data_IF_311115336236
#
_entry.id   IF_311115336236
#
_cell.length_a   1.000
_cell.length_b   1.000
_cell.length_c   1.000
_cell.angle_alpha   90.00
_cell.angle_beta   90.00
_cell.angle_gamma   90.00
#
_symmetry.space_group_name_H-M   'P 1'
#
loop_
_entity.id
_entity.type
_entity.pdbx_description
1 polymer ?
#
# COMPACT_ATOMS: atom_id res chain seq x y z
N UNK A 1 -19.30 -7.83 -21.10
CA UNK A 1 -20.01 -7.36 -20.13
C UNK A 1 -21.42 -7.23 -19.61
N UNK A 2 -22.36 -7.88 -18.61
CA UNK A 2 -23.34 -7.75 -18.79
C UNK A 2 -24.11 -6.63 -17.96
N UNK A 3 -25.46 -5.71 -18.80
CA UNK A 3 -26.13 -4.98 -18.26
C UNK A 3 -26.53 -4.79 -16.79
N UNK A 4 -26.45 -5.75 -15.97
CA UNK A 4 -26.57 -5.98 -14.56
C UNK A 4 -25.17 -5.19 -14.19
N UNK A 5 -24.06 -5.42 -14.71
CA UNK A 5 -22.83 -4.54 -13.84
C UNK A 5 -22.79 -2.76 -13.90
N UNK A 6 -23.35 -2.27 -14.85
CA UNK A 6 -23.15 -1.28 -15.57
C UNK A 6 -24.44 -1.06 -14.48
N UNK A 7 -25.74 -1.25 -14.08
CA UNK A 7 -26.58 -0.86 -13.20
C UNK A 7 -26.61 -0.97 -11.58
N UNK A 8 -25.36 -1.82 -11.75
CA UNK A 8 -24.66 -1.56 -10.27
C UNK A 8 -23.34 -0.58 -9.57
N UNK A 9 -22.95 -0.44 -10.76
CA UNK A 9 -22.07 0.46 -11.15
C UNK A 9 -22.40 2.20 -11.25
N UNK A 10 -23.65 2.27 -11.59
CA UNK A 10 -24.48 3.59 -11.78
C UNK A 10 -25.20 3.51 -10.05
N UNK A 11 -25.77 2.90 -9.90
CA UNK A 11 -26.31 2.91 -8.30
C UNK A 11 -25.69 2.92 -6.83
N UNK A 12 -24.12 2.61 -7.70
CA UNK A 12 -22.62 2.76 -6.58
C UNK A 12 -22.60 4.45 -6.40
N UNK A 13 -22.40 4.72 -7.90
CA UNK A 13 -21.88 6.18 -7.81
C UNK A 13 -23.16 7.60 -7.31
N UNK A 14 -24.35 7.19 -7.76
CA UNK A 14 -25.72 7.64 -7.06
C UNK A 14 -25.54 7.82 -5.54
N UNK A 15 -25.00 6.60 -4.95
CA UNK A 15 -25.08 6.33 -3.42
C UNK A 15 -23.78 7.57 -2.97
N UNK A 16 -22.63 7.37 -3.73
CA UNK A 16 -21.11 8.05 -3.12
C UNK A 16 -21.97 9.39 -3.22
N UNK A 17 -22.33 9.97 -4.75
CA UNK A 17 -22.51 11.48 -4.81
C UNK A 17 -23.73 11.80 -3.50
N UNK A 18 -24.84 11.18 -3.33
CA UNK A 18 -25.51 11.20 -2.11
C UNK A 18 -25.08 11.50 -0.91
N UNK A 19 -24.47 10.54 -0.17
CA UNK A 19 -23.69 10.50 0.63
C UNK A 19 -22.25 12.03 0.80
N UNK A 20 -22.13 12.35 -0.23
CA UNK A 20 -20.93 13.52 -0.14
C UNK A 20 -22.21 14.56 0.10
N UNK A 21 -23.00 14.83 -0.63
CA UNK A 21 -23.80 15.74 -0.30
C UNK A 21 -24.13 15.74 0.79
N UNK A 22 -24.38 14.69 1.61
CA UNK A 22 -25.22 14.85 3.36
C UNK A 22 -23.74 14.89 3.97
N UNK A 23 -22.87 14.53 3.91
CA UNK A 23 -21.77 14.59 4.54
C UNK A 23 -21.22 16.20 4.60
N UNK A 24 -21.40 17.08 3.10
CA UNK A 24 -21.10 18.28 3.14
C UNK A 24 -22.22 18.78 4.27
N UNK A 25 -23.22 18.63 4.14
CA UNK A 25 -24.19 19.41 4.54
C UNK A 25 -24.61 19.06 6.24
N UNK A 26 -23.75 17.88 7.29
CA UNK A 26 -23.08 17.13 8.41
C UNK A 26 -22.06 18.29 8.98
N UNK A 27 -20.72 18.50 7.49
CA UNK A 27 -19.94 19.33 8.11
C UNK A 27 -20.34 20.72 8.18
N UNK A 28 -21.28 21.23 7.76
CA UNK A 28 -22.02 23.07 7.65
C UNK A 28 -22.55 22.81 9.45
N UNK A 29 -23.50 22.07 9.85
CA UNK A 29 -24.05 21.84 11.11
C UNK A 29 -23.63 21.20 12.56
N UNK A 30 -22.74 20.46 12.86
CA UNK A 30 -22.06 19.83 13.28
C UNK A 30 -20.83 20.57 14.27
N UNK A 31 -20.99 21.10 15.61
CA UNK A 31 -20.06 21.34 16.21
C UNK A 31 -18.81 20.36 16.91
N UNK A 32 -17.70 20.76 16.78
CA UNK A 32 -16.80 19.20 17.04
C UNK A 32 -16.98 18.19 16.44
N UNK A 33 -16.29 18.27 15.11
CA UNK A 33 -15.92 17.27 13.74
C UNK A 33 -15.15 15.71 14.61
N UNK A 34 -14.50 16.17 15.50
CA UNK A 34 -13.29 15.41 16.27
C UNK A 34 -14.19 14.18 16.41
N UNK A 35 -14.94 14.59 17.53
CA UNK A 35 -15.59 13.11 18.37
C UNK A 35 -16.71 12.20 17.28
N UNK A 36 -17.24 13.26 15.95
CA UNK A 36 -18.26 12.45 15.46
C UNK A 36 -18.01 11.18 14.75
N UNK A 37 -17.93 9.88 15.52
CA UNK A 37 -17.51 8.47 14.77
C UNK A 37 -17.91 8.43 13.09
N UNK A 38 -19.46 8.73 13.16
CA UNK A 38 -19.90 8.43 11.93
C UNK A 38 -19.50 9.23 10.36
N UNK A 39 -19.17 10.63 10.95
CA UNK A 39 -18.36 11.82 9.81
C UNK A 39 -16.77 10.74 9.87
N UNK A 40 -15.85 10.27 10.42
CA UNK A 40 -14.76 9.71 10.58
C UNK A 40 -14.91 8.29 9.78
N UNK A 41 -16.35 7.39 9.53
CA UNK A 41 -16.42 6.66 8.88
C UNK A 41 -17.12 6.72 7.78
N UNK A 42 -18.07 7.59 7.47
CA UNK A 42 -18.16 8.12 6.65
C UNK A 42 -17.07 8.85 5.38
N UNK A 43 -16.26 9.09 5.63
CA UNK A 43 -15.14 9.71 4.91
C UNK A 43 -14.17 8.00 4.49
N UNK A 44 -14.17 7.02 5.87
CA UNK A 44 -13.15 6.20 6.03
C UNK A 44 -14.06 5.32 4.76
N UNK A 45 -15.32 5.54 4.19
CA UNK A 45 -15.87 4.12 3.21
C UNK A 45 -15.70 5.60 1.96
N UNK A 46 -15.61 6.41 2.09
CA UNK A 46 -15.96 7.08 1.11
C UNK A 46 -14.68 6.83 0.02
N UNK A 47 -13.04 6.83 0.82
CA UNK A 47 -12.27 6.79 0.67
C UNK A 47 -12.22 5.15 -0.29
N UNK A 48 -12.25 4.11 0.62
CA UNK A 48 -12.41 2.60 0.38
C UNK A 48 -13.45 2.44 -0.79
N UNK A 49 -14.46 3.61 -1.12
CA UNK A 49 -15.44 2.88 -2.16
C UNK A 49 -14.52 3.77 -3.59
N UNK A 50 -13.82 4.39 -3.66
CA UNK A 50 -12.44 4.98 -4.34
C UNK A 50 -11.51 3.59 -4.95
N UNK A 51 -10.82 2.70 -4.02
CA UNK A 51 -10.11 1.74 -3.73
C UNK A 51 -11.18 0.68 -4.43
N UNK A 52 -12.47 0.21 -4.09
CA UNK A 52 -12.93 -0.71 -4.55
C UNK A 52 -14.00 -0.75 -5.83
N UNK A 53 -14.10 0.46 -6.09
CA UNK A 53 -15.04 0.40 -7.33
C UNK A 53 -14.29 1.39 -8.51
N UNK A 54 -14.88 1.47 -9.69
CA UNK A 54 -14.82 2.70 -10.43
C UNK A 54 -15.51 3.69 -10.14
N UNK A 55 -14.20 5.05 -11.18
CA UNK A 55 -15.30 6.31 -11.14
C UNK A 55 -14.91 6.98 -10.27
N UNK A 56 -14.69 6.89 -8.67
CA UNK A 56 -14.20 8.09 -7.67
C UNK A 56 -12.76 7.54 -7.13
N UNK A 57 -12.05 7.28 -7.69
CA UNK A 57 -10.26 7.16 -7.73
C UNK A 57 -9.84 8.71 -7.55
N UNK A 58 -10.40 9.17 -8.45
CA UNK A 58 -9.57 10.58 -8.23
C UNK A 58 -10.04 11.50 -6.79
N UNK A 59 -11.09 10.77 -6.15
CA UNK A 59 -11.27 12.10 -4.94
C UNK A 59 -10.90 10.74 -3.71
N UNK A 60 -10.31 9.86 -3.68
CA UNK A 60 -9.44 9.19 -2.61
C UNK A 60 -8.06 10.16 -1.90
N UNK A 61 -7.40 10.88 -2.88
CA UNK A 61 -6.96 12.09 -1.76
C UNK A 61 -7.49 12.76 -1.14
N UNK A 62 -8.65 13.55 -1.55
CA UNK A 62 -9.66 14.51 -1.15
C UNK A 62 -9.99 13.73 0.41
N UNK A 63 -10.45 12.96 0.19
CA UNK A 63 -11.15 12.04 1.46
C UNK A 63 -10.21 11.38 2.17
N UNK A 64 -8.79 10.96 2.03
CA UNK A 64 -7.83 10.83 3.21
C UNK A 64 -7.42 12.05 3.80
N UNK A 65 -6.69 13.06 2.77
CA UNK A 65 -6.90 14.81 3.51
C UNK A 65 -8.11 14.76 4.80
N UNK A 66 -9.34 14.87 4.22
CA UNK A 66 -9.88 14.92 5.54
C UNK A 66 -9.97 13.54 6.50
N UNK A 67 -9.70 12.66 6.39
CA UNK A 67 -9.81 12.11 7.34
C UNK A 67 -8.63 12.14 8.53
N UNK A 68 -7.40 12.46 7.50
CA UNK A 68 -5.78 12.54 8.30
C UNK A 68 -6.22 13.41 9.36
N UNK A 69 -6.94 15.04 8.67
CA UNK A 69 -6.99 16.07 9.76
C UNK A 69 -8.23 15.79 11.09
N UNK A 70 -9.25 15.11 10.63
CA UNK A 70 -10.13 14.33 11.74
C UNK A 70 -9.64 13.73 12.53
N UNK A 71 -8.58 12.92 11.91
CA UNK A 71 -7.66 12.21 13.16
C UNK A 71 -6.64 12.80 13.95
N UNK A 72 -5.90 13.79 13.52
CA UNK A 72 -4.76 14.71 14.11
C UNK A 72 -6.20 15.40 15.10
N UNK A 73 -7.33 15.96 15.03
CA UNK A 73 -7.32 16.23 16.00
C UNK A 73 -8.14 15.93 16.89
N UNK A 74 -8.69 14.13 16.71
CA UNK A 74 -9.46 13.19 17.90
C UNK A 74 -7.87 12.68 18.36
N UNK A 75 -6.63 12.63 17.97
CA UNK A 75 -5.88 11.60 18.37
C UNK A 75 -4.67 12.20 19.06
N UNK A 76 -4.06 13.07 18.19
CA UNK A 76 -2.85 13.80 17.88
C UNK A 76 -2.51 15.00 18.72
N UNK A 77 -3.52 16.11 19.06
CA UNK A 77 -3.67 16.93 19.41
C UNK A 77 -4.24 16.88 20.95
N UNK A 78 -4.53 15.69 21.61
CA UNK A 78 -5.19 15.39 22.88
C UNK A 78 -4.05 14.49 23.74
N UNK A 79 -3.54 14.83 24.64
CA UNK A 79 -2.67 14.13 25.77
C UNK A 79 -2.42 12.78 25.91
N UNK A 80 -3.62 12.35 26.06
CA UNK A 80 -4.39 11.18 26.62
C UNK A 80 -4.10 10.60 25.05
N UNK A 81 -3.99 8.78 26.00
CA UNK A 81 -3.54 7.77 25.12
C UNK A 81 -4.68 7.30 24.50
N UNK A 82 -4.60 6.35 23.02
CA UNK A 82 -5.33 5.99 22.31
C UNK A 82 -6.67 5.35 22.98
N UNK A 83 -7.87 5.59 23.38
CA UNK A 83 -8.62 4.59 24.57
C UNK A 83 -9.48 4.10 23.86
N UNK A 84 -9.89 3.77 22.49
CA UNK A 84 -10.75 2.86 22.05
C UNK A 84 -9.66 1.82 21.06
N UNK A 85 -10.37 0.92 20.45
CA UNK A 85 -9.92 -0.69 19.64
C UNK A 85 -10.92 0.47 18.16
N UNK A 86 -11.70 1.60 18.58
CA UNK A 86 -11.93 2.13 17.15
C UNK A 86 -10.55 3.15 16.86
N UNK A 87 -10.50 3.77 17.83
CA UNK A 87 -9.05 4.79 17.61
C UNK A 87 -7.78 4.06 16.69
N UNK A 88 -7.50 2.90 17.13
CA UNK A 88 -6.47 2.53 16.40
C UNK A 88 -7.16 1.89 15.06
N UNK A 89 -7.88 1.21 14.67
CA UNK A 89 -8.34 0.72 13.48
C UNK A 89 -8.41 1.88 12.43
N UNK A 90 -8.67 3.20 12.95
CA UNK A 90 -8.92 4.27 12.44
C UNK A 90 -7.59 4.91 11.39
N UNK A 91 -6.70 5.39 12.61
CA UNK A 91 -5.48 5.78 12.67
C UNK A 91 -4.77 5.03 11.49
N UNK A 92 -4.79 3.31 11.88
CA UNK A 92 -3.99 2.72 10.95
C UNK A 92 -4.35 2.34 9.85
N UNK A 93 -5.66 2.59 9.44
CA UNK A 93 -6.57 2.56 8.02
C UNK A 93 -6.42 4.14 7.48
N UNK A 94 -6.00 5.34 8.37
CA UNK A 94 -5.93 6.28 7.38
C UNK A 94 -4.15 6.22 6.63
N UNK A 95 -3.22 5.95 8.10
CA UNK A 95 -1.70 6.01 7.66
C UNK A 95 -1.81 4.89 6.46
N UNK A 96 -2.60 3.39 6.33
CA UNK A 96 -2.60 2.86 5.06
C UNK A 96 -2.65 3.48 3.87
N UNK A 97 -3.91 3.91 4.15
CA UNK A 97 -4.41 4.87 2.90
C UNK A 97 -3.43 6.09 2.25
N UNK A 98 -2.86 6.64 3.45
CA UNK A 98 -1.78 7.41 2.99
C UNK A 98 -0.51 7.22 2.69
N UNK A 99 0.12 6.25 3.20
CA UNK A 99 0.73 5.26 2.04
C UNK A 99 0.52 5.10 1.32
N UNK A 100 -0.43 4.26 0.34
CA UNK A 100 -1.01 3.77 -0.65
C UNK A 100 -1.70 5.22 -1.95
N UNK A 101 -1.86 6.27 -1.17
CA UNK A 101 -2.11 7.36 -2.02
C UNK A 101 -0.77 8.50 -1.78
N UNK A 102 0.18 7.79 -1.49
CA UNK A 102 1.70 9.03 -1.70
C UNK A 102 2.51 8.13 -2.39
N UNK A 103 2.58 6.32 -2.37
CA UNK A 103 3.41 5.98 -3.05
C UNK A 103 2.83 5.93 -4.54
N UNK A 104 1.25 5.63 -4.78
CA UNK A 104 0.83 6.24 -6.20
C UNK A 104 1.43 4.62 -7.33
N UNK A 105 0.69 5.07 -8.63
CA UNK A 105 1.41 4.52 -9.20
C UNK A 105 2.65 4.61 -10.02
N UNK A 106 3.47 3.74 -10.62
CA UNK A 106 4.53 3.85 -10.59
C UNK A 106 4.49 4.70 -12.19
N UNK A 107 3.55 4.94 -13.25
CA UNK A 107 3.26 5.48 -14.61
C UNK A 107 2.85 6.91 -13.85
N UNK A 108 2.07 7.27 -12.65
CA UNK A 108 1.78 8.74 -12.22
C UNK A 108 3.13 9.47 -11.59
N UNK A 109 3.92 10.64 -12.87
CA UNK A 109 4.57 11.12 -12.85
C UNK A 109 4.06 12.86 -12.82
N UNK A 110 3.03 13.06 -12.49
CA UNK A 110 2.18 14.20 -12.02
C UNK A 110 2.02 14.88 -10.81
N UNK A 111 2.34 15.63 -10.37
CA UNK A 111 2.14 16.64 -8.63
C UNK A 111 1.35 15.54 -8.07
N UNK A 112 1.41 15.07 -6.75
CA UNK A 112 1.13 14.35 -6.36
C UNK A 112 -0.29 14.99 -5.70
N UNK A 113 -1.58 14.64 -6.33
CA UNK A 113 -3.13 15.15 -5.40
C UNK A 113 -3.54 14.72 -3.65
N UNK A 114 -2.40 14.73 -3.07
CA UNK A 114 -2.25 14.83 -2.02
C UNK A 114 -0.91 14.61 -1.63
N UNK A 115 -0.97 16.09 -0.38
CA UNK A 115 -0.36 16.16 0.47
C UNK A 115 0.88 15.91 0.79
N UNK A 116 1.14 14.97 1.34
CA UNK A 116 2.01 14.27 2.15
C UNK A 116 2.38 14.80 3.57
N UNK A 117 1.59 14.77 4.95
CA UNK A 117 1.92 15.32 6.00
C UNK A 117 3.01 14.52 7.06
N UNK A 118 3.85 14.84 7.15
CA UNK A 118 5.23 14.28 7.77
C UNK A 118 4.60 14.59 9.45
N UNK A 119 4.06 15.40 9.79
CA UNK A 119 3.95 15.55 11.22
C UNK A 119 2.76 14.89 11.34
N UNK A 120 1.54 14.73 10.63
CA UNK A 120 0.63 13.61 10.87
C UNK A 120 1.22 11.96 10.90
N UNK A 121 2.18 11.46 10.14
CA UNK A 121 2.98 10.60 9.90
C UNK A 121 3.36 10.32 11.32
N UNK A 122 4.23 11.15 11.71
CA UNK A 122 5.53 11.05 13.44
C UNK A 122 4.67 11.08 14.21
N UNK A 123 3.29 11.85 14.50
CA UNK A 123 2.72 12.37 15.96
C UNK A 123 2.28 10.22 15.47
N UNK A 124 1.58 9.70 14.57
CA UNK A 124 0.66 8.55 14.19
C UNK A 124 1.33 7.52 14.74
N UNK A 125 2.87 7.57 14.52
CA UNK A 125 3.97 6.00 14.51
C UNK A 125 4.38 6.57 16.51
N UNK A 126 4.28 7.86 16.48
CA UNK A 126 4.48 7.78 18.20
C UNK A 126 3.29 7.13 18.87
N UNK A 127 2.30 7.66 18.38
CA UNK A 127 0.78 7.25 19.44
C UNK A 127 0.84 5.51 19.16
N UNK A 128 0.94 4.89 18.01
CA UNK A 128 0.52 3.65 17.78
C UNK A 128 1.70 2.81 18.39
N UNK A 129 3.47 3.59 18.57
CA UNK A 129 3.81 2.88 19.28
C UNK A 129 3.81 2.99 21.05
N UNK A 130 2.89 3.79 21.75
CA UNK A 130 2.90 4.07 22.56
C UNK A 130 1.49 2.77 23.55
N UNK A 131 0.57 2.84 22.39
CA UNK A 131 -0.24 2.07 22.29
C UNK A 131 -0.56 0.64 22.85
N UNK A 132 -0.94 0.36 24.05
CA UNK A 132 -0.55 -1.36 25.14
C UNK A 132 -2.45 -1.78 24.98
N UNK A 133 -2.96 -1.80 23.33
CA UNK A 133 -4.68 -2.51 23.58
C UNK A 133 -4.18 -3.55 23.29
N UNK A 134 -2.77 -4.65 22.92
CA UNK A 134 -3.09 -5.82 23.09
C UNK A 134 -1.75 -6.31 23.46
N UNK A 135 -1.96 -6.39 25.04
CA UNK A 135 -0.08 -6.93 25.59
C UNK A 135 -0.04 -8.17 25.09
N UNK A 136 1.83 -8.28 25.07
CA UNK A 136 2.24 -10.18 25.18
C UNK A 136 2.36 -10.43 23.55
N UNK A 137 1.96 -9.87 22.84
CA UNK A 137 1.85 -10.14 20.96
C UNK A 137 3.08 -9.23 20.25
N UNK A 138 3.67 -9.59 19.53
CA UNK A 138 4.85 -8.92 18.70
C UNK A 138 4.19 -7.74 18.32
N UNK A 139 5.05 -6.50 17.97
CA UNK A 139 4.38 -5.72 17.73
C UNK A 139 3.46 -5.51 15.96
N UNK A 140 4.16 -6.03 15.68
CA UNK A 140 3.96 -6.52 13.89
C UNK A 140 2.48 -7.41 13.78
N UNK A 141 2.63 -8.27 14.47
CA UNK A 141 1.14 -8.59 15.03
C UNK A 141 0.29 -8.10 15.77
N UNK A 142 0.85 -6.98 16.64
CA UNK A 142 -0.21 -6.13 17.36
C UNK A 142 -1.17 -5.04 16.59
N UNK A 143 -1.18 -5.32 14.82
CA UNK A 143 -1.49 -4.21 14.40
C UNK A 143 -2.46 -4.86 13.15
N UNK A 144 -3.80 -4.15 13.83
CA UNK A 144 -4.91 -5.33 12.78
C UNK A 144 -4.99 -4.63 11.47
N UNK A 145 -4.47 -3.74 11.02
CA UNK A 145 -4.61 -3.23 9.52
C UNK A 145 -3.17 -3.28 9.34
N UNK A 146 -2.08 -2.16 9.80
CA UNK A 146 -0.88 -2.46 8.96
C UNK A 146 0.31 -3.26 9.05
N UNK A 147 -0.28 -4.33 9.52
CA UNK A 147 0.37 -5.76 9.70
C UNK A 147 2.12 -5.43 9.61
N UNK A 148 2.73 -4.34 9.14
CA UNK A 148 4.09 -4.37 8.86
C UNK A 148 4.36 -2.99 9.47
N UNK A 149 5.59 -3.02 10.03
CA UNK A 149 6.41 -2.38 10.80
C UNK A 149 6.31 -0.81 10.42
N UNK A 150 5.64 0.63 10.55
CA UNK A 150 5.83 2.02 10.33
C UNK A 150 7.27 2.76 9.90
N UNK A 151 7.90 1.65 10.08
CA UNK A 151 9.06 2.15 10.02
C UNK A 151 9.52 1.47 8.58
N UNK A 152 8.91 0.56 7.78
CA UNK A 152 9.15 0.26 6.47
C UNK A 152 8.40 0.43 5.95
N UNK A 153 7.02 0.93 5.78
CA UNK A 153 6.40 2.08 5.00
C UNK A 153 7.21 3.50 5.05
N UNK A 154 7.73 4.16 5.91
CA UNK A 154 8.44 5.48 5.67
C UNK A 154 9.39 5.03 4.96
N UNK A 155 10.26 3.81 5.32
CA UNK A 155 11.33 3.84 4.66
C UNK A 155 11.03 3.71 2.98
N UNK A 156 9.87 3.08 2.39
CA UNK A 156 9.39 2.73 1.42
C UNK A 156 9.21 4.23 0.51
N UNK A 157 8.19 4.98 1.24
CA UNK A 157 7.80 6.11 0.89
C UNK A 157 8.69 7.12 0.53
N UNK A 158 10.01 7.06 1.64
CA UNK A 158 11.33 8.20 0.74
C UNK A 158 11.96 7.15 -0.47
N UNK A 159 11.84 6.24 -0.44
CA UNK A 159 12.61 5.35 -1.49
C UNK A 159 12.01 5.98 -2.78
N UNK A 160 10.58 5.52 -2.78
CA UNK A 160 9.63 5.84 -3.94
C UNK A 160 9.91 7.00 -4.51
N UNK A 161 9.94 8.36 -3.44
CA UNK A 161 10.06 10.00 -3.39
C UNK A 161 11.49 10.09 -4.26
N UNK A 162 12.49 9.38 -4.28
CA UNK A 162 13.55 9.69 -4.90
C UNK A 162 13.25 9.49 -6.68
N UNK A 163 12.40 8.12 -6.74
CA UNK A 163 12.34 8.05 -8.12
C UNK A 163 11.16 9.03 -8.54
N UNK A 164 10.52 9.33 -7.90
CA UNK A 164 9.36 10.28 -8.54
C UNK A 164 9.82 12.01 -8.97
N UNK A 165 10.57 12.19 -8.04
CA UNK A 165 11.00 13.23 -7.94
C UNK A 165 12.19 13.55 -8.78
N UNK A 166 13.17 12.74 -8.75
CA UNK A 166 14.94 12.83 -9.12
C UNK A 166 15.38 13.52 -8.25
N UNK A 167 15.32 13.50 -7.04
CA UNK A 167 16.04 14.02 -5.94
C UNK A 167 17.64 13.08 -5.36
N UNK A 168 18.33 13.42 -5.41
CA UNK A 168 19.36 13.49 -4.83
C UNK A 168 19.20 13.35 -3.77
N UNK A 169 19.57 12.00 -2.52
CA UNK A 169 19.78 11.88 -1.07
C UNK A 169 21.20 12.05 -1.39
N UNK A 170 21.85 12.91 -0.42
CA UNK A 170 22.66 13.65 0.56
C UNK A 170 23.01 12.07 1.18
N UNK A 171 24.81 11.91 1.43
CA UNK A 171 25.79 11.07 2.11
C UNK A 171 25.25 10.55 3.17
N UNK A 172 24.80 11.25 3.83
CA UNK A 172 24.43 10.72 5.18
C UNK A 172 22.82 10.25 5.72
N UNK A 173 22.14 11.17 4.95
CA UNK A 173 20.94 10.52 4.54
C UNK A 173 20.99 8.82 3.74
N UNK A 174 21.89 8.10 2.68
CA UNK A 174 22.09 7.57 2.01
C UNK A 174 22.42 6.49 2.88
N UNK A 175 23.48 6.94 3.85
CA UNK A 175 24.62 6.26 4.73
C UNK A 175 23.14 5.47 5.64
N UNK A 176 22.51 6.37 6.56
CA UNK A 176 21.61 6.01 7.20
C UNK A 176 20.22 5.00 6.87
N UNK A 177 19.96 5.09 5.74
CA UNK A 177 18.82 4.64 4.76
C UNK A 177 19.64 2.82 4.40
N UNK A 178 20.74 3.07 4.28
CA UNK A 178 21.62 1.47 3.75
C UNK A 178 21.78 0.97 5.25
N UNK A 179 21.97 1.79 6.37
CA UNK A 179 21.83 1.04 7.60
C UNK A 179 20.97 0.46 7.96
N UNK A 180 19.62 0.79 7.55
CA UNK A 180 18.14 0.70 8.11
C UNK A 180 17.88 -0.44 7.28
N UNK A 181 17.97 -0.74 6.22
CA UNK A 181 17.88 -1.67 4.90
C UNK A 181 18.85 -3.09 5.72
N UNK A 182 20.13 -2.58 5.74
CA UNK A 182 20.98 -3.89 6.12
C UNK A 182 20.56 -4.31 7.49
N UNK A 183 19.75 -3.59 8.28
CA UNK A 183 18.88 -4.31 9.41
C UNK A 183 18.27 -4.84 9.34
N UNK A 184 17.31 -4.53 8.63
CA UNK A 184 16.01 -5.34 8.25
C UNK A 184 16.72 -6.76 7.16
N UNK A 185 17.46 -6.67 6.32
CA UNK A 185 17.88 -7.67 5.27
C UNK A 185 18.41 -8.51 6.41
N UNK A 186 18.90 -7.96 7.12
CA UNK A 186 19.75 -9.15 8.58
C UNK A 186 18.69 -9.65 8.96
N UNK A 187 17.89 -9.24 9.58
CA UNK A 187 16.74 -9.78 10.35
C UNK A 187 15.94 -10.64 9.27
N UNK A 188 15.70 -10.50 8.08
CA UNK A 188 15.17 -11.32 7.10
C UNK A 188 15.89 -12.99 6.56
N UNK A 189 17.75 -12.46 6.69
CA UNK A 189 18.40 -13.71 6.35
C UNK A 189 19.33 -13.90 7.54
N UNK A 190 19.19 -13.74 8.78
CA UNK A 190 19.45 -14.63 9.85
C UNK A 190 18.49 -15.01 11.01
N UNK A 191 16.88 -14.34 10.30
CA UNK A 191 15.94 -15.09 11.41
C UNK A 191 16.07 -16.69 11.69
N UNK A 192 16.39 -17.05 13.13
CA UNK A 192 15.79 -18.06 13.57
C UNK A 192 14.24 -17.79 14.43
N UNK A 193 14.01 -16.67 14.26
CA UNK A 193 12.59 -16.12 15.15
C UNK A 193 11.40 -16.66 13.90
N UNK A 194 11.70 -16.29 12.90
CA UNK A 194 10.80 -16.48 11.26
C UNK A 194 11.33 -17.36 10.84
N UNK A 195 12.32 -18.24 10.52
CA UNK A 195 12.45 -19.56 10.01
C UNK A 195 12.09 -20.73 11.18
N UNK A 196 10.81 -21.71 10.56
CA UNK A 196 10.63 -22.61 11.22
C UNK A 196 11.70 -23.82 12.01
N UNK A 197 11.71 -23.16 12.97
CA UNK A 197 12.37 -24.65 13.97
C UNK A 197 11.77 -25.73 13.94
N UNK A 198 12.19 -26.59 12.81
CA UNK A 198 11.92 -28.19 12.77
C UNK A 198 12.26 -28.66 14.52
N UNK A 199 12.18 -28.03 15.09
CA UNK A 199 11.82 -28.97 16.43
C UNK A 199 10.95 -27.97 17.19
N UNK A 200 10.27 -29.17 18.02
CA UNK A 200 9.13 -29.12 18.48
C UNK A 200 8.86 -27.70 19.77
N UNK A 201 8.45 -26.65 19.41
CA UNK A 201 7.28 -25.88 20.03
C UNK A 201 7.07 -24.90 19.44
N UNK A 202 5.31 -24.38 19.00
CA UNK A 202 5.13 -23.77 18.51
C UNK A 202 5.30 -23.27 16.80
N UNK A 203 4.48 -23.85 15.87
CA UNK A 203 4.38 -23.55 14.67
C UNK A 203 3.59 -22.09 14.85
N UNK A 204 3.81 -21.04 13.97
CA UNK A 204 3.08 -19.87 13.37
C UNK A 204 1.88 -20.16 13.03
N UNK A 205 0.74 -19.35 13.13
CA UNK A 205 -0.16 -19.56 12.25
C UNK A 205 0.03 -19.14 11.43
N UNK A 206 -1.23 -19.59 10.18
CA UNK A 206 -1.44 -19.56 8.92
C UNK A 206 -1.41 -17.84 8.48
N UNK A 207 -1.55 -17.20 9.47
CA UNK A 207 -2.08 -15.45 9.37
C UNK A 207 -0.49 -15.07 9.30
N UNK A 208 0.57 -15.49 10.80
CA UNK A 208 1.41 -14.94 10.87
C UNK A 208 2.33 -15.65 9.87
N UNK A 209 2.39 -16.71 9.38
CA UNK A 209 2.81 -16.70 7.99
C UNK A 209 3.13 -15.55 6.73
N UNK A 210 1.71 -15.37 6.60
CA UNK A 210 1.45 -14.63 5.70
C UNK A 210 1.98 -13.38 5.65
N UNK A 211 1.83 -12.31 7.11
CA UNK A 211 1.99 -11.34 7.82
C UNK A 211 3.78 -11.17 7.71
N UNK A 212 4.56 -12.56 8.06
CA UNK A 212 6.21 -12.06 7.60
C UNK A 212 6.25 -12.46 6.24
N UNK A 213 6.03 -13.51 5.62
CA UNK A 213 5.98 -13.18 3.83
C UNK A 213 5.60 -11.57 3.37
N UNK A 214 4.69 -10.89 3.64
CA UNK A 214 4.06 -9.73 3.42
C UNK A 214 5.69 -8.78 3.76
N UNK A 215 6.09 -8.66 5.21
CA UNK A 215 7.50 -7.96 5.35
C UNK A 215 8.12 -8.08 4.77
N UNK A 216 8.70 -9.60 4.54
CA UNK A 216 9.79 -9.87 2.98
C UNK A 216 9.40 -9.23 1.91
N UNK A 217 8.78 -9.15 1.30
CA UNK A 217 8.06 -8.50 0.21
C UNK A 217 8.88 -6.76 -0.29
N UNK A 218 8.40 -6.10 1.32
CA UNK A 218 8.43 -4.76 1.78
C UNK A 218 10.13 -4.58 2.30
N UNK A 219 10.93 -5.86 2.91
CA UNK A 219 11.78 -5.73 2.89
C UNK A 219 12.86 -5.87 1.80
N UNK A 220 12.68 -6.72 0.77
CA UNK A 220 12.94 -7.15 -0.45
C UNK A 220 12.86 -5.78 -1.14
N UNK A 221 11.90 -5.02 -2.17
CA UNK A 221 11.48 -4.35 -2.63
C UNK A 221 12.39 -2.69 -1.87
N UNK A 222 12.48 -2.20 -0.96
CA UNK A 222 12.86 -1.37 -0.30
C UNK A 222 14.92 -1.40 -0.35
N UNK A 223 15.21 -3.05 -0.23
CA UNK A 223 16.90 -3.27 -0.87
C UNK A 223 16.64 -3.26 -2.22
N UNK A 224 16.24 -3.23 -3.00
CA UNK A 224 15.96 -3.43 -3.97
C UNK A 224 15.88 -1.61 -4.94
N UNK A 225 15.38 -0.97 -4.51
CA UNK A 225 15.18 0.17 -4.39
C UNK A 225 16.31 0.74 -4.25
N UNK A 226 17.03 0.53 -2.78
CA UNK A 226 18.03 1.38 -2.52
C UNK A 226 19.30 0.65 -3.17
N UNK A 227 19.41 -0.01 -3.39
CA UNK A 227 20.87 -0.48 -4.20
C UNK A 227 20.85 -0.09 -6.00
N UNK A 228 19.75 0.57 -6.68
CA UNK A 228 19.23 1.21 -7.93
C UNK A 228 19.77 2.54 -7.56
N UNK A 229 19.23 3.11 -6.47
CA UNK A 229 19.13 4.79 -6.10
C UNK A 229 20.97 4.74 -5.70
N UNK A 230 21.77 3.56 -4.82
CA UNK A 230 22.78 4.11 -4.81
C UNK A 230 24.09 3.42 -5.76
N UNK A 231 23.66 2.81 -7.04
CA UNK A 231 24.32 2.41 -8.45
C UNK A 231 24.34 3.99 -8.95
N UNK A 232 23.02 5.00 -8.98
CA UNK A 232 22.93 6.11 -9.90
C UNK A 232 22.15 5.89 -10.90
N UNK A 233 21.04 4.29 -10.98
CA UNK A 233 20.57 3.94 -12.06
C UNK A 233 19.04 4.37 -12.39
N UNK A 234 19.08 5.61 -11.31
CA UNK A 234 17.62 5.92 -11.74
C UNK A 234 17.58 6.81 -13.10
N UNK A 235 16.95 6.05 -13.90
CA UNK A 235 16.59 5.98 -15.19
C UNK A 235 15.42 6.76 -15.45
N UNK A 236 14.73 8.21 -15.66
CA UNK A 236 13.52 8.52 -16.12
C UNK A 236 12.36 8.13 -15.39
N UNK A 237 12.70 7.50 -13.59
CA UNK A 237 12.30 7.52 -12.81
C UNK A 237 11.10 6.39 -12.34
N UNK A 238 11.18 5.51 -13.17
CA UNK A 238 11.38 3.95 -12.99
C UNK A 238 12.09 3.23 -12.56
N UNK A 239 12.03 2.04 -11.98
CA UNK A 239 13.40 1.38 -11.28
C UNK A 239 13.36 0.56 -12.89
N UNK A 240 14.75 -0.39 -12.55
CA UNK A 240 15.54 -0.87 -14.10
C UNK A 240 15.15 -2.26 -13.53
N UNK A 241 14.82 -3.79 -14.54
CA UNK A 241 14.68 -5.19 -14.47
C UNK A 241 15.91 -5.44 -13.92
N UNK A 242 15.96 -6.42 -12.62
CA UNK A 242 17.16 -6.69 -12.34
C UNK A 242 17.25 -7.96 -12.31
N UNK A 243 18.80 -9.10 -12.62
CA UNK A 243 19.00 -10.01 -13.01
C UNK A 243 17.93 -10.96 -12.11
N UNK A 244 17.75 -12.61 -12.72
CA UNK A 244 17.14 -13.48 -12.21
C UNK A 244 17.82 -14.23 -11.30
N UNK A 245 19.38 -14.02 -11.42
CA UNK A 245 20.02 -14.66 -9.94
C UNK A 245 20.31 -13.92 -8.81
N UNK A 246 20.00 -12.58 -9.05
CA UNK A 246 19.73 -12.30 -7.91
C UNK A 246 19.00 -12.34 -7.01
N UNK A 247 19.62 -12.60 -5.50
CA UNK A 247 19.09 -13.27 -4.43
C UNK A 247 17.41 -12.35 -4.02
N UNK A 248 17.41 -10.99 -4.29
CA UNK A 248 16.07 -10.70 -4.07
C UNK A 248 14.88 -10.87 -4.66
N UNK A 249 15.50 -11.17 -5.88
CA UNK A 249 14.42 -11.70 -7.04
C UNK A 249 13.76 -13.27 -6.52
N UNK A 250 14.88 -13.87 -5.90
CA UNK A 250 14.78 -15.35 -5.75
C UNK A 250 14.13 -15.64 -4.99
N UNK A 251 14.30 -14.55 -4.01
CA UNK A 251 13.12 -13.99 -2.36
C UNK A 251 11.80 -13.81 -2.53
N UNK A 252 11.71 -12.98 -3.51
CA UNK A 252 10.35 -12.55 -4.01
C UNK A 252 9.46 -13.85 -4.65
N UNK A 253 10.46 -14.40 -5.75
CA UNK A 253 9.57 -15.82 -6.54
C UNK A 253 9.35 -16.51 -5.59
N UNK A 254 10.30 -17.17 -4.28
CA UNK A 254 9.90 -18.08 -3.36
C UNK A 254 8.88 -17.94 -2.83
N UNK A 255 8.56 -16.17 -2.35
CA UNK A 255 7.58 -16.28 -1.45
C UNK A 255 6.06 -16.48 -2.13
N UNK A 256 6.15 -15.61 -3.74
CA UNK A 256 4.75 -16.01 -4.51
C UNK A 256 4.40 -17.20 -4.39
N UNK A 257 6.00 -18.15 -4.90
CA UNK A 257 5.52 -19.96 -4.76
C UNK A 257 4.72 -20.51 -3.91
N UNK A 258 5.57 -20.15 -2.64
CA UNK A 258 4.97 -20.53 -1.60
C UNK A 258 3.24 -20.13 -0.95
N UNK A 259 2.54 -19.24 -1.60
CA UNK A 259 1.56 -19.04 -1.44
C UNK A 259 0.42 -19.06 -2.68
N UNK A 260 1.04 -19.91 -3.88
CA UNK A 260 0.35 -20.28 -4.76
C UNK A 260 -0.99 -20.80 -4.38
N UNK A 261 -2.26 -20.46 -5.01
CA UNK A 261 -3.49 -21.14 -4.42
C UNK A 261 -3.81 -21.19 -2.72
N UNK A 262 -2.88 -20.21 -1.69
CA UNK A 262 -3.33 -19.81 -0.82
C UNK A 262 -5.03 -18.41 -0.89
N UNK A 263 -5.77 -19.12 -0.67
CA UNK A 263 -6.52 -17.62 -0.16
C UNK A 263 -6.41 -16.63 0.80
N UNK A 264 -5.81 -17.34 1.79
CA UNK A 264 -5.93 -15.89 2.61
C UNK A 264 -5.09 -14.84 2.39
N UNK A 265 -3.54 -15.35 1.97
CA UNK A 265 -2.86 -14.79 1.14
C UNK A 265 -3.04 -13.84 -0.10
N UNK A 266 -4.14 -14.31 -0.95
CA UNK A 266 -4.63 -13.52 -2.05
C UNK A 266 -5.83 -12.61 -1.51
N UNK A 267 -6.14 -12.74 -0.34
CA UNK A 267 -7.39 -11.62 0.32
C UNK A 267 -6.81 -10.41 1.20
N UNK A 268 -5.09 -10.54 1.18
CA UNK A 268 -4.48 -9.74 2.15
C UNK A 268 -4.26 -8.61 1.46
N UNK A 269 -4.69 -7.85 1.66
CA UNK A 269 -4.21 -6.25 0.73
C UNK A 269 -3.02 -5.66 0.86
N UNK A 270 -2.45 -5.75 1.64
CA UNK A 270 -1.16 -5.32 2.37
C UNK A 270 0.15 -5.50 1.21
N UNK A 271 -0.19 -7.10 0.47
CA UNK A 271 0.76 -7.70 -0.46
C UNK A 271 0.58 -6.55 -1.84
N UNK A 272 -0.67 -6.22 -2.25
CA UNK A 272 -1.10 -5.81 -3.33
C UNK A 272 -0.35 -4.89 -4.29
N UNK A 273 0.35 -3.94 -3.30
CA UNK A 273 1.13 -2.64 -3.21
C UNK A 273 3.07 -3.42 -3.64
N UNK A 274 3.46 -3.98 -2.82
CA UNK A 274 4.92 -4.46 -2.84
C UNK A 274 4.79 -5.28 -3.93
N UNK A 275 3.98 -6.82 -4.33
CA UNK A 275 3.55 -7.73 -5.39
C UNK A 275 4.22 -6.38 -7.30
N UNK A 276 2.77 -5.66 -6.42
CA UNK A 276 2.56 -4.79 -8.30
C UNK A 276 4.61 -4.07 -8.10
N UNK A 277 5.01 -3.15 -7.19
CA UNK A 277 6.46 -2.56 -7.30
C UNK A 277 7.45 -3.65 -7.46
N UNK A 278 7.28 -5.17 -7.24
CA UNK A 278 8.34 -6.02 -7.18
C UNK A 278 8.37 -6.90 -8.56
N UNK A 279 7.20 -6.53 -9.48
CA UNK A 279 6.78 -6.59 -10.90
C UNK A 279 8.14 -5.89 -11.35
N UNK A 280 7.99 -4.99 -11.69
CA UNK A 280 9.19 -3.78 -11.92
C UNK A 280 10.38 -4.36 -12.34
N UNK A 281 10.84 -4.93 -11.52
CA UNK A 281 12.18 -5.59 -11.23
C UNK A 281 12.56 -6.43 -12.27
N UNK A 282 11.44 -7.43 -13.02
CA UNK A 282 11.40 -8.41 -13.07
C UNK A 282 11.70 -8.41 -14.32
N UNK A 283 12.58 -9.38 -15.05
CA UNK A 283 13.39 -9.32 -16.23
C UNK A 283 12.82 -10.57 -17.10
N UNK A 284 12.39 -11.65 -16.27
CA UNK A 284 12.07 -12.84 -17.55
C UNK A 284 10.43 -12.87 -17.47
N UNK A 285 9.99 -13.72 -18.51
CA UNK A 285 8.60 -14.00 -19.29
C UNK A 285 7.78 -14.80 -17.88
N UNK A 286 8.99 -15.72 -17.56
CA UNK A 286 8.05 -16.49 -16.04
C UNK A 286 8.37 -15.71 -15.02
N UNK A 287 8.91 -15.28 -14.52
CA UNK A 287 8.84 -13.94 -13.66
C UNK A 287 7.55 -12.99 -13.34
N UNK A 288 7.47 -11.76 -14.55
CA UNK A 288 6.54 -11.30 -14.98
C UNK A 288 5.05 -11.92 -15.24
N UNK A 289 5.18 -13.66 -15.59
CA UNK A 289 3.87 -14.28 -15.57
C UNK A 289 3.28 -14.48 -14.35
N UNK A 290 3.77 -14.85 -12.99
CA UNK A 290 4.20 -15.22 -11.91
C UNK A 290 3.04 -14.25 -11.37
N UNK A 291 4.10 -12.68 -11.33
CA UNK A 291 3.58 -11.58 -11.10
C UNK A 291 1.90 -11.39 -11.29
N UNK A 292 1.66 -11.47 -12.81
CA UNK A 292 0.85 -11.13 -13.30
C UNK A 292 -0.62 -12.27 -12.26
N UNK A 293 -0.13 -13.03 -12.66
CA UNK A 293 -1.37 -14.74 -12.52
C UNK A 293 -1.67 -13.92 -10.46
N UNK A 294 -0.37 -13.81 -9.80
CA UNK A 294 -0.73 -13.40 -8.37
C UNK A 294 -1.84 -12.06 -8.52
N UNK A 295 -1.59 -11.10 -9.20
CA UNK A 295 -2.63 -9.65 -8.84
C UNK A 295 -3.76 -10.59 -10.17
N UNK A 296 -3.84 -10.96 -10.65
CA UNK A 296 -5.19 -11.57 -11.21
C UNK A 296 -6.02 -12.23 -9.85
N UNK A 297 -5.21 -13.10 -9.67
CA UNK A 297 -5.93 -13.93 -8.05
C UNK A 297 -6.33 -13.19 -7.30
N UNK A 298 -6.07 -12.05 -6.86
CA UNK A 298 -5.59 -11.38 -5.83
C UNK A 298 -6.92 -10.65 -6.38
N UNK A 299 -7.25 -10.33 -7.34
CA UNK A 299 -8.45 -9.66 -7.92
C UNK A 299 -9.58 -10.43 -7.59
N UNK A 300 -9.48 -11.73 -8.09
CA UNK A 300 -10.54 -12.35 -7.94
C UNK A 300 -11.17 -12.53 -6.97
N UNK A 301 -10.34 -13.02 -5.95
CA UNK A 301 -10.40 -13.32 -4.26
C UNK A 301 -10.94 -11.51 -3.69
N UNK A 302 -10.68 -10.71 -4.04
CA UNK A 302 -11.28 -9.93 -3.18
C UNK A 302 -12.12 -8.17 -4.10
N UNK A 303 -12.17 -8.73 -5.59
CA UNK A 303 -12.59 -7.90 -6.61
C UNK A 303 -12.57 -6.38 -6.32
N UNK A 304 -11.38 -5.79 -6.08
CA UNK A 304 -10.78 -4.49 -5.91
C UNK A 304 -10.57 -4.06 -7.34
N UNK A 305 -10.63 -2.35 -7.12
CA UNK A 305 -10.27 -1.98 -8.64
C UNK A 305 -8.96 -1.37 -8.64
N UNK A 306 -8.53 -1.29 -7.29
CA UNK A 306 -7.12 -0.64 -6.73
C UNK A 306 -5.97 -1.89 -7.75
N UNK A 307 -6.52 -3.27 -6.96
CA UNK A 307 -5.17 -4.51 -8.09
C UNK A 307 -5.37 -4.29 -9.46
N UNK A 308 -6.41 -3.96 -9.72
CA UNK A 308 -6.78 -4.34 -11.31
C UNK A 308 -5.77 -3.02 -12.17
N UNK A 309 -5.83 -1.58 -11.42
CA UNK A 309 -4.91 -0.73 -11.58
C UNK A 309 -3.81 -0.53 -11.39
N UNK A 310 -3.20 -1.27 -10.69
CA UNK A 310 -1.82 -2.14 -10.49
C UNK A 310 -1.08 -2.83 -11.47
N UNK A 311 -2.15 -4.03 -12.09
CA UNK A 311 -2.24 -4.92 -13.28
C UNK A 311 -1.80 -4.35 -14.61
N UNK A 312 -2.52 -3.23 -14.92
CA UNK A 312 -2.44 -2.46 -15.67
C UNK A 312 -0.97 -1.47 -15.89
N UNK A 313 -1.05 -0.77 -15.05
CA UNK A 313 0.23 0.18 -14.66
C UNK A 313 1.32 -1.39 -15.38
N UNK A 314 1.58 -2.18 -14.22
CA UNK A 314 2.60 -2.62 -14.73
C UNK A 314 2.35 -3.53 -16.16
N UNK A 315 1.18 -3.68 -16.95
CA UNK A 315 1.68 -4.11 -18.07
C UNK A 315 2.07 -2.97 -18.97
N UNK A 316 1.27 -1.99 -18.71
CA UNK A 316 2.20 -1.07 -19.76
C UNK A 316 3.74 -0.70 -20.05
N UNK A 317 3.54 -0.57 -18.32
CA UNK A 317 5.79 -0.12 -18.36
C UNK A 317 5.80 -1.53 -18.46
N UNK A 318 5.94 -2.61 -19.08
CA UNK A 318 6.36 -4.15 -19.46
C UNK A 318 6.37 -3.57 -21.02
N UNK A 319 5.18 -3.51 -21.77
CA UNK A 319 5.43 -3.58 -22.65
C UNK A 319 6.01 -2.18 -23.17
N UNK A 320 6.05 -1.18 -22.86
CA UNK A 320 6.70 0.13 -23.03
C UNK A 320 8.12 -0.22 -23.43
N UNK A 321 8.70 -1.22 -22.05
CA UNK A 321 10.22 -1.76 -22.01
C UNK A 321 10.50 -2.65 -23.03
N UNK A 322 9.51 -3.69 -23.60
CA UNK A 322 9.61 -4.39 -24.66
C UNK A 322 9.66 -3.83 -26.25
N UNK A 323 9.43 -2.29 -26.09
CA UNK A 323 9.10 -1.97 -27.40
C UNK A 323 7.48 -2.23 -27.95
N UNK A 324 7.03 -2.41 -27.57
CA UNK A 324 5.44 -2.81 -27.71
C UNK A 324 4.36 -2.04 -27.21
N UNK A 325 3.92 -1.23 -28.29
CA UNK A 325 2.80 0.07 -27.72
C UNK A 325 1.72 -1.17 -27.31
N UNK A 326 1.44 -0.97 -25.72
CA UNK A 326 -0.19 -1.43 -25.70
C UNK A 326 -1.15 -0.46 -27.02
N UNK A 327 -1.88 -1.31 -27.04
CA UNK A 327 -2.89 -0.43 -27.98
C UNK A 327 -3.91 -0.44 -27.20
N UNK A 328 -3.98 0.99 -26.39
CA UNK A 328 -5.14 1.61 -25.28
C UNK A 328 -6.38 1.29 -25.72
N UNK A 329 -7.05 0.20 -25.14
CA UNK A 329 -8.43 0.27 -25.68
C UNK A 329 -9.05 1.57 -25.37
N UNK A 330 -10.22 1.71 -26.84
CA UNK A 330 -10.61 3.17 -26.62
C UNK A 330 -11.83 3.41 -24.88
N UNK A 331 -11.58 4.64 -24.72
CA UNK A 331 -12.61 4.89 -23.37
C UNK A 331 -14.03 4.93 -24.09
N UNK A 332 -14.62 4.40 -23.32
CA UNK A 332 -16.12 4.34 -23.68
C UNK A 332 -17.10 5.57 -23.16
N UNK A 333 -16.41 6.67 -23.14
CA UNK A 333 -17.30 8.05 -22.89
C UNK A 333 -16.65 9.35 -23.94
N UNK A 334 -17.27 9.06 -25.19
CA UNK A 334 -17.91 10.35 -25.61
C UNK A 334 -18.66 9.43 -27.30
N UNK A 335 -19.95 9.96 -26.55
CA UNK A 335 -21.07 9.68 -27.49
C UNK A 335 -21.84 10.30 -27.39
N UNK A 336 -22.51 11.49 -26.98
CA UNK A 336 -23.89 12.49 -26.50
C UNK A 336 -23.63 13.34 -26.74
N UNK A 337 -24.37 14.03 -27.57
CA UNK A 337 -24.38 15.44 -28.23
C UNK A 337 -25.83 15.47 -28.25
#
# INVERSE_FOLDING_TARGET
MNDESWYRQDLALMYYSKAVKELSTLLATVSRHENHNALLMSVILLYLHGCLGWGTANDIPRHVSAATRIVTLRLLNRPESMPRLFDRLAIESVVYQTFLVTTGLWSDRSELSYDFNPDFWDGAEKLLERSVLFPGNPRALNSPVLGVPLSLFRLVLLLRQCYRVGFSLDLTTLQQLRNEVSSWEEQLLYDEDFRPRFDDQERLSHRETCLRDEIYLYVTLSSLLLEQISRGEMSAGLPLPVPENNWQIQMAVQVLENHQNDEVWAKCYLGDWPIYSLGLFMSSTEHKQLVRLELQRRWECTKTAMVTRFERDLEAIWAARDGTEVVSAPSPLHNAS
#
